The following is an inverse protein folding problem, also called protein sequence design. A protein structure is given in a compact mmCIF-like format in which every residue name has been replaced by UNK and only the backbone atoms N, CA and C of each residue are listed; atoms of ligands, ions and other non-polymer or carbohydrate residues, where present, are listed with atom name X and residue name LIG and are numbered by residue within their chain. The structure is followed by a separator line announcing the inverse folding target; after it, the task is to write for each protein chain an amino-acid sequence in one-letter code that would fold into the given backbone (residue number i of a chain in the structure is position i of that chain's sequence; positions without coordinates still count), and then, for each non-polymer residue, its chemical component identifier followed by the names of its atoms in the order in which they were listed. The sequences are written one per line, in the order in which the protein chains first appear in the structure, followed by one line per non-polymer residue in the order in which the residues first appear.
data_IF_917468039861
#
_entry.id   IF_917468039861
#
_cell.length_a   1.000
_cell.length_b   1.000
_cell.length_c   1.000
_cell.angle_alpha   90.00
_cell.angle_beta   90.00
_cell.angle_gamma   90.00
#
_symmetry.space_group_name_H-M   'P 1'
#
loop_
_entity.id
_entity.type
_entity.pdbx_description
1 polymer ?
#
# COMPACT_ATOMS: atom_id res chain seq x y z
N UNK A 1 -11.92 27.08 -51.35
CA UNK A 1 -10.59 26.59 -50.86
C UNK A 1 -10.87 24.73 -50.80
N UNK A 2 -10.16 23.97 -51.05
CA UNK A 2 -10.26 22.67 -51.05
C UNK A 2 -9.50 22.63 -49.29
N UNK A 3 -10.58 22.49 -48.27
CA UNK A 3 -10.08 21.40 -47.38
C UNK A 3 -8.80 20.73 -47.10
N UNK A 4 -7.74 21.19 -47.10
CA UNK A 4 -6.89 20.50 -46.82
C UNK A 4 -7.36 19.02 -45.99
N UNK A 5 -6.91 17.89 -46.96
CA UNK A 5 -7.75 16.66 -45.62
C UNK A 5 -6.33 16.92 -44.77
N UNK A 6 -6.39 16.87 -43.13
CA UNK A 6 -5.48 16.98 -42.53
C UNK A 6 -5.27 15.28 -42.25
N UNK A 7 -4.10 14.83 -43.02
CA UNK A 7 -3.24 13.88 -42.87
C UNK A 7 -3.53 13.09 -41.56
N UNK A 8 -4.84 12.21 -41.71
CA UNK A 8 -5.37 11.25 -40.35
C UNK A 8 -3.79 10.91 -39.87
N UNK A 9 -3.82 11.24 -38.55
CA UNK A 9 -2.52 9.99 -38.42
C UNK A 9 -2.95 8.71 -38.39
N UNK A 10 -2.28 7.60 -38.83
CA UNK A 10 -3.14 6.45 -38.91
C UNK A 10 -3.01 5.57 -37.66
N UNK A 11 -3.70 4.56 -37.56
CA UNK A 11 -4.42 3.95 -35.96
C UNK A 11 -3.15 3.60 -35.48
N UNK A 12 -1.91 2.58 -35.55
CA UNK A 12 -1.12 2.27 -35.47
C UNK A 12 0.07 3.25 -34.55
N UNK A 13 -0.07 5.00 -34.92
CA UNK A 13 0.32 5.84 -34.35
C UNK A 13 -0.34 6.40 -33.49
N UNK A 14 -1.80 6.93 -33.99
CA UNK A 14 -3.04 7.11 -32.67
C UNK A 14 -2.18 6.11 -31.10
N UNK A 15 -2.44 5.13 -31.79
CA UNK A 15 -1.83 3.98 -30.33
C UNK A 15 -0.77 4.42 -29.93
N UNK A 16 0.29 4.24 -30.34
CA UNK A 16 1.59 4.55 -30.05
C UNK A 16 1.62 6.10 -28.92
N UNK A 17 0.83 6.83 -29.71
CA UNK A 17 1.23 8.40 -29.05
C UNK A 17 0.33 8.23 -27.78
N UNK A 18 -0.85 7.21 -28.01
CA UNK A 18 -1.70 7.52 -26.65
C UNK A 18 -1.19 6.55 -25.36
N UNK A 19 -0.25 5.65 -26.04
CA UNK A 19 0.33 4.55 -24.81
C UNK A 19 1.24 4.85 -23.96
N UNK A 20 2.16 6.23 -24.96
CA UNK A 20 3.19 6.78 -24.01
C UNK A 20 2.40 8.28 -23.23
N UNK A 21 1.28 8.24 -22.98
CA UNK A 21 1.01 9.78 -22.39
C UNK A 21 0.85 9.35 -20.64
N UNK A 22 0.62 10.35 -19.82
CA UNK A 22 0.15 9.68 -18.57
C UNK A 22 -1.19 9.47 -18.76
N UNK A 23 -1.47 8.41 -17.48
CA UNK A 23 -2.42 8.10 -17.44
C UNK A 23 -3.73 8.95 -17.32
N UNK A 24 -3.59 10.22 -16.34
CA UNK A 24 -4.68 11.58 -16.35
C UNK A 24 -5.24 12.16 -17.75
N UNK A 25 -3.92 12.06 -18.78
CA UNK A 25 -3.73 12.72 -20.10
C UNK A 25 -5.17 11.72 -20.55
N UNK A 26 -4.39 10.82 -20.63
CA UNK A 26 -5.77 9.31 -21.09
C UNK A 26 -6.90 9.79 -21.11
N UNK A 27 -7.12 9.64 -19.52
CA UNK A 27 -8.75 9.76 -19.14
C UNK A 27 -9.22 11.12 -19.59
N UNK A 28 -8.35 12.29 -19.71
CA UNK A 28 -9.25 13.10 -20.11
C UNK A 28 -9.12 13.48 -21.60
N UNK A 29 -8.61 12.74 -22.33
CA UNK A 29 -8.51 12.54 -23.66
C UNK A 29 -9.47 11.82 -24.29
N UNK A 30 -10.13 10.82 -23.41
CA UNK A 30 -11.51 9.54 -23.96
C UNK A 30 -12.73 11.11 -24.57
N UNK A 31 -12.64 12.57 -23.94
CA UNK A 31 -13.43 13.16 -24.56
C UNK A 31 -13.42 13.58 -25.87
N UNK A 32 -11.98 13.82 -26.32
CA UNK A 32 -11.62 14.37 -27.57
C UNK A 32 -12.15 13.33 -28.56
N UNK A 33 -11.97 12.23 -28.84
CA UNK A 33 -13.09 11.64 -30.11
C UNK A 33 -13.57 10.32 -29.17
N UNK A 34 -14.51 9.95 -30.71
CA UNK A 34 -14.58 8.71 -29.74
C UNK A 34 -14.10 7.55 -30.31
N UNK A 35 -13.13 7.19 -31.51
CA UNK A 35 -11.79 6.61 -31.75
C UNK A 35 -11.12 6.61 -29.98
N UNK A 36 -10.55 7.80 -29.80
CA UNK A 36 -9.35 7.78 -28.69
C UNK A 36 -10.01 6.72 -27.35
N UNK A 37 -11.43 7.48 -27.42
CA UNK A 37 -12.26 6.42 -26.20
C UNK A 37 -12.27 5.37 -26.46
N UNK A 38 -12.66 5.01 -27.97
CA UNK A 38 -12.70 3.15 -28.04
C UNK A 38 -11.37 2.80 -27.51
N UNK A 39 -9.96 3.44 -28.10
CA UNK A 39 -8.84 2.67 -27.60
C UNK A 39 -8.38 2.50 -26.46
N UNK A 40 -8.96 3.91 -25.45
CA UNK A 40 -8.22 3.69 -24.49
C UNK A 40 -9.11 2.73 -23.66
N UNK A 41 -10.73 2.40 -24.19
CA UNK A 41 -11.02 1.19 -22.91
C UNK A 41 -11.05 -0.06 -23.50
N UNK A 42 -10.28 -0.19 -25.00
CA UNK A 42 -9.69 -1.42 -25.45
C UNK A 42 -8.78 -2.13 -24.47
N UNK A 43 -9.06 -3.92 -23.91
CA UNK A 43 -8.04 -4.50 -23.25
C UNK A 43 -6.62 -4.57 -23.37
N UNK A 44 -6.61 -4.65 -24.46
CA UNK A 44 -5.26 -4.45 -25.51
C UNK A 44 -4.01 -3.35 -25.18
N UNK A 45 -5.07 -2.43 -25.30
CA UNK A 45 -4.37 -1.01 -24.95
C UNK A 45 -3.88 -0.54 -23.52
N UNK A 46 -4.99 -1.01 -22.82
CA UNK A 46 -5.07 -1.05 -21.16
C UNK A 46 -3.77 -2.07 -20.42
N UNK A 47 -3.57 -3.51 -21.12
CA UNK A 47 -2.39 -3.94 -20.77
C UNK A 47 -1.05 -3.35 -21.42
N UNK A 48 -1.02 -2.90 -22.68
CA UNK A 48 -0.05 -2.39 -23.16
C UNK A 48 0.49 -1.40 -22.78
N UNK A 49 -0.68 0.07 -22.17
CA UNK A 49 0.14 0.68 -21.41
C UNK A 49 0.62 0.36 -19.85
N UNK A 50 -0.49 -0.71 -19.54
CA UNK A 50 0.68 -1.31 -17.44
C UNK A 50 1.71 -1.20 -18.05
N UNK A 51 2.01 -2.36 -18.84
CA UNK A 51 3.16 -3.40 -19.44
C UNK A 51 4.55 -1.80 -19.06
N UNK A 52 4.16 -0.82 -20.02
CA UNK A 52 4.90 0.07 -20.26
C UNK A 52 5.20 0.96 -18.99
N UNK A 53 3.70 1.30 -18.27
CA UNK A 53 4.13 1.59 -16.86
C UNK A 53 4.48 0.89 -15.64
N UNK A 54 4.44 -0.58 -15.45
CA UNK A 54 5.50 -1.12 -15.16
C UNK A 54 6.77 -1.34 -14.83
N UNK A 55 7.30 -0.13 -15.86
CA UNK A 55 8.86 -0.49 -16.23
C UNK A 55 8.94 0.41 -15.49
N UNK A 56 8.05 1.93 -15.52
CA UNK A 56 8.22 2.90 -14.95
C UNK A 56 7.14 3.18 -13.65
N UNK A 57 7.74 2.98 -12.39
CA UNK A 57 7.19 2.73 -11.02
C UNK A 57 7.68 4.54 -10.68
N UNK A 58 6.41 4.60 -10.09
CA UNK A 58 6.32 5.73 -9.20
C UNK A 58 6.33 5.74 -7.75
N UNK A 59 6.91 6.62 -7.29
CA UNK A 59 6.85 6.96 -6.09
C UNK A 59 5.67 7.92 -5.40
N UNK A 60 4.88 7.32 -4.64
CA UNK A 60 4.05 7.73 -4.02
C UNK A 60 3.80 8.21 -2.55
N UNK A 61 3.75 9.63 -2.11
CA UNK A 61 2.97 10.00 -0.70
C UNK A 61 1.57 10.35 -0.94
N UNK A 62 0.94 9.70 0.04
CA UNK A 62 -0.63 10.05 0.42
C UNK A 62 -0.50 10.00 1.70
N UNK A 63 -1.36 11.18 2.34
CA UNK A 63 -1.51 11.73 3.56
C UNK A 63 -3.40 12.33 3.61
N UNK A 64 -3.93 12.22 4.82
CA UNK A 64 -4.98 13.10 4.95
C UNK A 64 -5.33 13.94 5.73
N UNK A 65 -5.95 14.66 5.94
CA UNK A 65 -6.48 16.22 6.49
C UNK A 65 -6.81 15.74 8.02
N UNK A 66 -6.46 14.60 8.24
CA UNK A 66 -6.88 14.47 9.92
C UNK A 66 -8.30 12.74 9.42
N UNK A 67 -7.78 11.86 11.03
CA UNK A 67 -8.43 10.64 10.85
C UNK A 67 -9.71 11.08 11.74
N UNK A 68 -10.09 12.03 12.96
CA UNK A 68 -11.23 12.09 13.64
C UNK A 68 -12.09 12.99 13.02
N UNK A 69 -13.19 12.77 12.97
CA UNK A 69 -14.45 13.42 13.01
C UNK A 69 -14.18 15.19 13.19
N UNK A 70 -14.29 15.81 12.03
CA UNK A 70 -14.15 17.07 11.65
C UNK A 70 -15.39 17.77 10.87
N UNK A 71 -15.53 19.18 10.87
CA UNK A 71 -16.39 19.88 9.80
C UNK A 71 -16.08 19.79 8.86
N UNK A 72 -14.61 19.85 8.66
CA UNK A 72 -14.00 19.68 7.48
C UNK A 72 -14.21 18.44 6.71
N UNK A 73 -14.34 18.53 5.24
CA UNK A 73 -14.68 17.19 4.58
C UNK A 73 -13.49 16.47 4.39
N UNK A 74 -13.50 15.28 4.53
CA UNK A 74 -12.26 14.56 4.49
C UNK A 74 -11.33 14.25 3.21
N UNK A 75 -10.27 14.27 3.25
CA UNK A 75 -9.35 14.43 1.87
C UNK A 75 -8.08 13.52 1.93
N UNK A 76 -8.37 12.98 1.22
CA UNK A 76 -6.81 11.72 0.82
C UNK A 76 -6.42 13.06 -0.65
N UNK A 77 -4.74 13.34 -0.03
CA UNK A 77 -3.85 13.86 -1.24
C UNK A 77 -3.08 12.94 -1.47
N UNK A 78 -2.70 13.09 -2.69
CA UNK A 78 -1.66 12.14 -3.00
C UNK A 78 -0.61 12.54 -4.14
N UNK A 79 0.74 12.30 -3.49
CA UNK A 79 1.67 13.36 -4.02
C UNK A 79 2.58 11.95 -4.62
N UNK A 80 3.31 12.27 -5.34
CA UNK A 80 4.01 11.49 -6.41
C UNK A 80 5.48 12.30 -6.99
N UNK A 81 6.36 11.44 -7.03
CA UNK A 81 7.06 11.53 -8.19
C UNK A 81 7.80 10.47 -9.39
N UNK A 82 8.11 11.15 -10.45
CA UNK A 82 8.66 10.21 -11.61
C UNK A 82 10.25 9.91 -11.88
N UNK A 83 10.97 10.39 -10.59
CA UNK A 83 12.26 10.57 -10.33
C UNK A 83 12.84 10.46 -9.09
N UNK A 84 12.95 9.16 -8.72
CA UNK A 84 14.23 8.94 -7.22
C UNK A 84 15.41 9.35 -8.29
N UNK A 85 15.79 10.58 -7.30
CA UNK A 85 17.16 10.96 -8.44
C UNK A 85 18.10 10.40 -8.43
N UNK A 86 19.15 10.07 -8.19
CA UNK A 86 20.40 9.55 -8.36
C UNK A 86 20.77 8.96 -7.22
N UNK A 87 21.34 8.08 -6.93
CA UNK A 87 21.84 7.44 -5.44
C UNK A 87 22.42 9.04 -4.48
N UNK A 88 22.95 9.51 -4.97
CA UNK A 88 23.64 10.87 -4.05
C UNK A 88 22.42 11.98 -3.69
N UNK A 89 21.45 11.93 -4.30
CA UNK A 89 20.76 13.22 -3.88
C UNK A 89 19.87 13.18 -2.41
N UNK A 90 20.01 14.72 -2.01
CA UNK A 90 19.34 14.83 -0.97
C UNK A 90 17.74 15.33 -1.14
N UNK A 91 17.59 15.23 -1.72
CA UNK A 91 15.94 15.85 -1.99
C UNK A 91 15.64 14.97 -3.49
N UNK A 92 13.93 14.47 -3.04
CA UNK A 92 13.40 14.58 -4.15
C UNK A 92 12.20 15.10 -4.38
N UNK A 93 12.04 15.76 -5.45
CA UNK A 93 10.61 16.66 -5.59
C UNK A 93 9.19 16.08 -5.66
N UNK A 94 8.18 16.06 -5.54
CA UNK A 94 7.25 15.54 -5.12
C UNK A 94 6.17 16.72 -5.56
N UNK A 95 4.91 16.45 -6.70
CA UNK A 95 4.15 17.14 -6.80
C UNK A 95 2.54 16.97 -6.42
N UNK A 96 1.59 17.72 -6.10
CA UNK A 96 0.57 16.96 -5.67
C UNK A 96 -0.67 16.44 -7.16
N UNK A 97 -0.52 14.95 -6.92
CA UNK A 97 -0.95 14.60 -8.40
C UNK A 97 -2.26 14.59 -8.15
N UNK A 98 -3.11 13.78 -7.16
CA UNK A 98 -4.39 13.99 -7.24
C UNK A 98 -5.10 14.30 -5.77
N UNK A 99 -5.99 14.42 -5.70
CA UNK A 99 -7.16 14.93 -4.39
C UNK A 99 -8.24 13.50 -4.39
N UNK A 100 -8.70 12.76 -3.27
CA UNK A 100 -9.44 12.35 -3.51
C UNK A 100 -10.92 12.64 -2.29
N UNK A 101 -12.19 13.24 -2.62
CA UNK A 101 -12.64 13.51 -1.33
C UNK A 101 -13.35 12.23 -0.39
N UNK A 102 -13.73 12.60 0.43
CA UNK A 102 -14.35 11.42 1.31
C UNK A 102 -14.04 10.13 1.64
N UNK A 103 -12.17 10.23 1.64
CA UNK A 103 -11.22 8.75 1.57
C UNK A 103 -10.42 10.19 2.57
N UNK A 104 -9.97 8.51 3.73
CA UNK A 104 -9.00 8.35 4.46
C UNK A 104 -7.74 7.06 4.86
N UNK A 105 -6.36 8.07 4.89
CA UNK A 105 -5.61 6.65 5.56
C UNK A 105 -5.76 6.61 6.96
N UNK A 106 -6.09 5.85 7.09
CA UNK A 106 -5.95 5.29 8.68
C UNK A 106 -4.40 4.33 8.77
N UNK A 107 -3.59 4.25 10.32
CA UNK A 107 -2.41 3.72 10.08
C UNK A 107 -2.63 2.54 11.76
N UNK A 108 -3.75 1.83 11.28
CA UNK A 108 -4.24 0.84 12.67
C UNK A 108 -4.43 -0.81 12.06
N UNK A 109 -4.24 -2.02 12.98
CA UNK A 109 -4.32 -3.38 12.39
C UNK A 109 -5.23 -3.49 11.41
N UNK A 110 -6.55 -2.92 11.44
CA UNK A 110 -7.27 -3.12 10.51
C UNK A 110 -7.42 -2.32 8.99
N UNK A 111 -6.26 -1.00 8.97
CA UNK A 111 -6.42 0.10 7.97
C UNK A 111 -4.60 0.33 7.87
N UNK A 112 -3.94 -0.64 7.03
CA UNK A 112 -3.08 0.30 6.14
C UNK A 112 -3.41 0.29 4.90
N UNK A 113 -3.12 1.64 4.17
CA UNK A 113 -3.18 1.49 2.63
C UNK A 113 -2.30 0.36 2.11
N UNK A 114 -2.47 0.15 0.92
CA UNK A 114 -1.51 -0.52 -0.07
C UNK A 114 -1.50 -0.20 -1.12
N UNK A 115 -0.47 -0.46 -1.93
CA UNK A 115 -0.74 -0.29 -3.44
C UNK A 115 -0.50 -1.99 -3.83
N UNK A 116 -1.80 -1.86 -4.73
CA UNK A 116 -1.40 -3.07 -5.11
C UNK A 116 -2.03 -3.05 -6.91
N UNK A 117 -0.89 -3.08 -7.50
CA UNK A 117 -0.47 -3.55 -9.06
C UNK A 117 -1.52 -1.93 -9.70
N UNK A 118 -1.05 -0.60 -8.83
CA UNK A 118 -2.04 0.47 -9.53
C UNK A 118 -3.18 1.12 -8.78
N UNK A 119 -3.76 0.18 -8.32
CA UNK A 119 -5.21 0.33 -6.91
C UNK A 119 -4.14 0.74 -5.70
N UNK A 120 -4.90 1.77 -4.56
CA UNK A 120 -4.63 2.07 -3.39
C UNK A 120 -6.17 1.17 -2.49
N UNK A 121 -5.67 0.84 -1.93
CA UNK A 121 -6.90 -0.04 -0.71
C UNK A 121 -6.58 0.86 0.37
N UNK A 122 -8.03 1.75 1.03
CA UNK A 122 -8.36 2.60 1.71
C UNK A 122 -9.14 2.42 3.16
N UNK A 123 -8.93 2.12 4.19
CA UNK A 123 -10.07 2.06 5.48
C UNK A 123 -10.62 3.23 5.71
N UNK A 124 -11.85 3.25 6.11
CA UNK A 124 -11.73 4.32 7.36
C UNK A 124 -13.35 3.92 8.12
N UNK A 125 -12.80 3.34 9.53
CA UNK A 125 -14.01 2.75 10.60
C UNK A 125 -14.36 1.34 9.81
N UNK A 126 -15.57 1.12 9.93
CA UNK A 126 -15.98 -0.26 8.80
C UNK A 126 -15.89 0.12 7.73
N UNK A 127 -15.84 1.12 6.69
CA UNK A 127 -15.86 0.93 5.13
C UNK A 127 -14.62 0.91 4.60
N UNK A 128 -14.28 -0.19 3.74
CA UNK A 128 -13.10 -0.27 3.04
C UNK A 128 -13.29 0.12 1.34
N UNK A 129 -12.40 0.49 0.84
CA UNK A 129 -12.68 1.26 -0.41
C UNK A 129 -11.40 1.46 -0.85
N UNK A 130 -11.35 0.58 -2.61
CA UNK A 130 -10.23 0.92 -2.97
C UNK A 130 -10.13 2.00 -4.05
N UNK A 131 -9.36 2.69 -4.56
CA UNK A 131 -8.62 3.82 -5.25
C UNK A 131 -7.96 3.69 -6.04
N UNK A 132 -8.16 4.18 -7.69
CA UNK A 132 -7.23 4.60 -8.69
C UNK A 132 -6.90 5.67 -8.59
N UNK A 133 -5.44 6.08 -8.41
CA UNK A 133 -5.17 7.42 -8.22
C UNK A 133 -5.08 8.14 -9.94
N UNK A 134 -4.65 7.59 -10.50
CA UNK A 134 -4.69 7.42 -11.94
C UNK A 134 -5.69 8.24 -12.46
N UNK A 135 -6.68 7.48 -12.49
CA UNK A 135 -8.03 7.51 -13.16
C UNK A 135 -9.37 8.20 -12.06
N UNK A 136 -9.00 8.60 -11.04
CA UNK A 136 -9.64 8.84 -9.61
C UNK A 136 -10.95 8.20 -9.40
N UNK A 137 -11.19 7.14 -10.19
CA UNK A 137 -12.19 5.40 -9.83
C UNK A 137 -11.81 5.42 -8.44
N UNK A 138 -12.58 5.46 -7.33
CA UNK A 138 -13.25 5.12 -5.91
C UNK A 138 -14.47 4.09 -6.26
N UNK A 139 -14.08 2.59 -5.68
CA UNK A 139 -14.70 1.42 -5.78
C UNK A 139 -14.71 1.34 -3.67
N UNK A 140 -16.58 1.39 -3.35
CA UNK A 140 -16.60 1.07 -1.89
C UNK A 140 -17.08 -0.09 -1.85
N UNK A 141 -16.21 -1.29 -1.03
CA UNK A 141 -16.61 -2.34 -0.91
C UNK A 141 -17.75 -2.98 -0.38
N UNK A 142 -19.32 -3.51 -0.26
CA UNK A 142 -19.89 -4.28 0.74
C UNK A 142 -19.11 -3.97 2.24
N UNK A 143 -20.07 -3.47 3.22
CA UNK A 143 -19.40 -3.83 4.60
C UNK A 143 -20.12 -4.65 4.99
N UNK A 144 -18.81 -5.60 6.00
CA UNK A 144 -19.06 -6.67 6.75
C UNK A 144 -19.77 -6.94 7.30
N UNK A 145 -20.15 -8.18 7.66
CA UNK A 145 -21.56 -8.46 8.49
C UNK A 145 -21.72 -7.99 9.82
N UNK A 146 -22.94 -7.35 10.39
CA UNK A 146 -22.58 -7.14 12.23
C UNK A 146 -21.93 -8.27 12.50
N UNK A 147 -21.17 -8.65 13.41
CA UNK A 147 -20.87 -9.45 14.41
C UNK A 147 -20.77 -9.16 16.13
N UNK A 148 -20.57 -9.94 16.81
CA UNK A 148 -20.07 -9.70 18.36
C UNK A 148 -19.44 -9.35 18.71
N UNK A 149 -19.62 -7.78 19.67
CA UNK A 149 -18.38 -7.05 20.34
C UNK A 149 -17.50 -8.07 20.96
N UNK A 150 -16.06 -8.30 21.12
CA UNK A 150 -15.62 -7.04 20.66
C UNK A 150 -14.44 -7.93 19.32
N UNK A 151 -15.14 -8.50 17.63
CA UNK A 151 -14.31 -8.95 17.29
C UNK A 151 -13.90 -7.89 16.23
N UNK A 152 -12.92 -8.00 16.15
CA UNK A 152 -11.61 -7.37 14.87
C UNK A 152 -11.70 -7.88 13.81
N UNK A 153 -12.21 -6.85 12.55
CA UNK A 153 -12.42 -6.98 11.48
C UNK A 153 -11.59 -5.98 10.53
N UNK A 154 -10.76 -6.85 9.69
CA UNK A 154 -9.61 -6.05 8.85
C UNK A 154 -9.71 -6.64 7.24
N UNK A 155 -9.80 -5.85 6.35
CA UNK A 155 -9.41 -6.26 4.79
C UNK A 155 -8.67 -5.52 4.03
N UNK A 156 -7.95 -6.62 3.38
CA UNK A 156 -7.02 -6.26 2.40
C UNK A 156 -7.42 -6.58 1.14
N UNK A 157 -6.53 -6.24 0.13
CA UNK A 157 -6.71 -6.30 -1.48
C UNK A 157 -5.49 -7.72 -1.70
N UNK A 158 -5.36 -8.47 -2.69
CA UNK A 158 -4.62 -9.40 -3.45
C UNK A 158 -4.77 -9.29 -4.59
N UNK A 159 -3.83 -9.31 -5.73
CA UNK A 159 -3.80 -9.26 -7.24
C UNK A 159 -2.84 -11.10 -7.24
N UNK A 160 -3.56 -11.57 -8.75
CA UNK A 160 -3.49 -12.53 -9.01
C UNK A 160 -2.40 -12.47 -10.23
N UNK A 161 -1.61 -12.57 -10.70
CA UNK A 161 -0.78 -12.18 -11.94
C UNK A 161 -0.76 -13.46 -12.71
N UNK A 162 -1.54 -14.53 -12.80
CA UNK A 162 -1.61 -15.31 -13.49
C UNK A 162 -3.36 -15.20 -14.39
N UNK A 163 -4.03 -15.45 -13.75
CA UNK A 163 -5.51 -15.39 -13.75
C UNK A 163 -5.93 -13.75 -13.67
N UNK A 164 -5.02 -13.13 -13.45
CA UNK A 164 -5.32 -11.05 -13.93
C UNK A 164 -6.77 -10.43 -13.00
N UNK A 165 -6.77 -11.00 -11.75
CA UNK A 165 -7.64 -11.08 -11.10
C UNK A 165 -7.59 -10.25 -9.79
N UNK A 166 -8.13 -9.35 -9.24
CA UNK A 166 -8.63 -8.42 -7.73
C UNK A 166 -9.25 -9.80 -7.14
N UNK A 167 -8.67 -9.75 -6.16
CA UNK A 167 -9.56 -10.24 -4.81
C UNK A 167 -9.51 -9.92 -3.47
N UNK A 168 -10.72 -9.13 -2.75
CA UNK A 168 -10.27 -8.52 -1.51
C UNK A 168 -10.23 -9.84 -0.83
N UNK A 169 -9.94 -10.10 0.69
CA UNK A 169 -9.90 -10.56 1.70
C UNK A 169 -10.16 -9.95 2.97
N UNK A 170 -11.29 -10.30 3.42
CA UNK A 170 -11.37 -9.73 4.85
C UNK A 170 -11.62 -11.02 5.98
N UNK A 171 -10.90 -10.82 6.84
CA UNK A 171 -10.57 -11.52 8.37
C UNK A 171 -11.34 -10.97 9.20
N UNK A 172 -12.33 -11.74 10.01
CA UNK A 172 -13.38 -11.37 11.44
C UNK A 172 -12.69 -12.34 12.39
N UNK A 173 -12.44 -11.71 13.55
CA UNK A 173 -11.03 -12.62 14.51
C UNK A 173 -12.11 -11.61 15.79
N UNK A 174 -12.09 -13.28 16.41
CA UNK A 174 -12.72 -12.38 18.30
C UNK A 174 -11.18 -11.95 18.52
N UNK A 175 -11.57 -11.21 19.37
CA UNK A 175 -10.58 -10.04 19.99
C UNK A 175 -10.60 -10.94 21.77
N UNK A 176 -11.33 -11.78 21.87
CA UNK A 176 -11.42 -12.29 23.30
C UNK A 176 -10.25 -13.48 23.68
N UNK A 177 -9.21 -12.34 25.35
CA UNK A 177 -7.68 -13.23 25.45
C UNK A 177 -8.30 -14.49 25.89
N UNK A 178 -7.17 -15.47 25.73
CA UNK A 178 -6.97 -16.74 26.77
C UNK A 178 -8.18 -18.16 25.69
N UNK A 179 -8.86 -17.44 24.45
CA UNK A 179 -9.47 -18.14 23.72
C UNK A 179 -8.93 -18.54 22.83
N UNK A 180 -9.40 -20.00 22.04
CA UNK A 180 -8.38 -20.12 20.56
C UNK A 180 -9.36 -19.53 19.92
N UNK A 181 -8.46 -18.56 19.01
CA UNK A 181 -9.21 -17.28 18.26
C UNK A 181 -9.41 -18.16 17.10
N UNK A 182 -10.72 -18.38 16.38
CA UNK A 182 -11.19 -18.15 15.54
C UNK A 182 -11.36 -17.33 14.66
N UNK A 183 -10.97 -17.33 13.25
CA UNK A 183 -10.77 -16.20 12.18
C UNK A 183 -11.62 -16.91 11.22
N UNK A 184 -12.39 -16.10 10.92
CA UNK A 184 -13.48 -16.12 9.50
C UNK A 184 -12.91 -15.59 8.30
N UNK A 185 -13.04 -15.84 7.65
CA UNK A 185 -12.55 -15.67 5.92
C UNK A 185 -13.61 -15.49 5.44
N UNK A 186 -13.32 -14.31 5.05
CA UNK A 186 -14.79 -13.70 3.31
C UNK A 186 -13.97 -13.14 2.19
N UNK A 187 -14.17 -13.61 1.28
CA UNK A 187 -13.61 -13.38 -0.04
C UNK A 187 -14.60 -12.67 -0.85
N UNK A 188 -13.98 -11.58 -1.63
CA UNK A 188 -14.74 -10.98 -2.70
C UNK A 188 -14.27 -10.64 -4.02
N UNK A 189 -14.25 -11.46 -5.07
CA UNK A 189 -13.32 -10.88 -6.10
C UNK A 189 -13.96 -10.00 -6.54
N UNK A 190 -12.90 -9.41 -7.11
CA UNK A 190 -13.20 -7.53 -7.84
C UNK A 190 -12.94 -7.69 -9.55
N UNK A 191 -14.91 -7.78 -9.78
CA UNK A 191 -14.82 -8.59 -11.59
C UNK A 191 -16.52 -8.20 -11.77
N UNK A 192 -16.02 -6.77 -12.84
CA UNK A 192 -17.47 -6.71 -13.66
C UNK A 192 -18.45 -5.86 -13.04
N UNK A 193 -19.60 -5.55 -12.74
CA UNK A 193 -20.62 -4.86 -12.29
C UNK A 193 -19.92 -5.01 -10.58
N UNK A 194 -19.92 -3.49 -10.10
CA UNK A 194 -19.59 -3.52 -8.79
C UNK A 194 -21.22 -3.70 -7.74
N UNK A 195 -22.48 -3.84 -8.93
CA UNK A 195 -23.27 -4.01 -8.39
C UNK A 195 -23.62 -5.35 -7.78
N UNK A 196 -22.72 -6.51 -8.67
CA UNK A 196 -22.76 -7.83 -8.06
C UNK A 196 -21.08 -8.41 -6.93
N UNK A 197 -20.81 -7.11 -6.40
CA UNK A 197 -19.91 -7.51 -5.13
C UNK A 197 -20.22 -7.72 -4.11
N UNK A 198 -20.53 -9.15 -3.67
CA UNK A 198 -20.89 -10.04 -2.06
C UNK A 198 -19.57 -10.31 -1.71
N UNK A 199 -19.71 -10.50 -0.46
CA UNK A 199 -18.60 -11.40 0.82
C UNK A 199 -19.28 -12.93 0.44
N UNK A 200 -18.20 -13.70 0.38
CA UNK A 200 -18.44 -14.72 0.61
C UNK A 200 -17.49 -15.83 1.18
N UNK A 201 -17.87 -16.78 2.05
CA UNK A 201 -17.15 -17.50 2.79
C UNK A 201 -16.05 -18.20 1.72
N UNK A 202 -15.16 -18.26 2.04
CA UNK A 202 -14.21 -19.29 1.28
C UNK A 202 -14.14 -21.09 1.61
N UNK A 203 -14.54 -21.42 0.70
CA UNK A 203 -14.88 -23.18 0.44
C UNK A 203 -13.51 -24.06 1.47
N UNK A 204 -13.78 -25.00 1.88
CA UNK A 204 -12.63 -26.22 1.97
C UNK A 204 -11.75 -25.21 3.27
N UNK A 205 -11.98 -24.23 3.82
CA UNK A 205 -11.08 -23.56 5.23
C UNK A 205 -11.80 -24.00 6.40
N UNK A 206 -12.42 -25.45 6.53
CA UNK A 206 -13.07 -25.52 7.74
C UNK A 206 -11.65 -26.45 8.63
N UNK A 207 -10.91 -26.49 8.27
CA UNK A 207 -9.94 -27.04 9.06
C UNK A 207 -8.49 -26.57 9.28
N UNK A 208 -8.73 -25.19 8.82
CA UNK A 208 -7.76 -23.56 9.41
C UNK A 208 -7.71 -24.42 11.28
N UNK A 209 -6.42 -24.43 11.66
CA UNK A 209 -6.16 -23.90 13.12
C UNK A 209 -6.29 -22.72 13.61
N UNK A 210 -6.66 -22.56 14.83
CA UNK A 210 -7.01 -20.99 15.36
C UNK A 210 -5.62 -20.14 15.21
N UNK A 211 -5.89 -18.87 14.72
CA UNK A 211 -4.98 -18.11 15.18
C UNK A 211 -5.28 -16.85 15.33
N UNK A 212 -4.44 -16.16 15.65
CA UNK A 212 -4.73 -14.41 16.13
C UNK A 212 -4.34 -13.24 14.57
N UNK A 213 -4.71 -12.85 13.33
CA UNK A 213 -4.00 -11.87 13.23
C UNK A 213 -3.03 -10.98 13.97
N UNK A 214 -2.09 -10.20 13.71
CA UNK A 214 -1.36 -9.42 14.32
C UNK A 214 -0.98 -8.23 13.19
N UNK A 215 -0.09 -8.77 12.54
CA UNK A 215 0.61 -7.80 11.33
C UNK A 215 -0.61 -7.12 10.36
N UNK A 216 0.17 -5.89 9.53
CA UNK A 216 -0.18 -5.47 8.86
C UNK A 216 -0.50 -6.39 7.36
N UNK A 217 -0.99 -6.56 6.51
CA UNK A 217 -0.80 -7.37 5.04
C UNK A 217 -0.19 -7.27 4.31
N UNK A 218 0.38 -7.66 3.53
CA UNK A 218 1.49 -7.49 2.30
C UNK A 218 0.66 -8.57 0.81
N UNK A 219 1.39 -8.04 -0.56
CA UNK A 219 0.96 -9.03 -1.39
C UNK A 219 1.95 -8.85 -2.13
N UNK A 220 2.33 -10.38 -2.28
CA UNK A 220 3.36 -10.38 -3.12
C UNK A 220 3.69 -11.51 -3.79
N UNK A 221 3.75 -11.22 -5.28
CA UNK A 221 3.40 -12.43 -6.53
C UNK A 221 2.35 -13.00 -6.36
N UNK A 222 1.23 -12.69 -6.18
CA UNK A 222 -0.03 -13.16 -5.86
C UNK A 222 -0.54 -13.55 -4.87
N UNK A 223 -0.01 -13.59 -3.80
CA UNK A 223 -0.13 -14.14 -2.36
C UNK A 223 -0.22 -12.77 -1.25
N UNK A 224 -0.97 -13.19 -0.29
CA UNK A 224 -1.38 -12.21 0.57
C UNK A 224 -0.96 -12.71 1.75
N UNK A 225 0.54 -11.92 2.71
CA UNK A 225 1.19 -12.53 3.35
C UNK A 225 0.88 -11.23 4.93
N UNK A 226 0.75 -12.37 5.96
CA UNK A 226 0.47 -11.13 7.56
C UNK A 226 0.99 -12.44 8.40
N UNK A 227 1.38 -11.88 9.97
CA UNK A 227 2.17 -12.30 10.82
C UNK A 227 0.82 -12.53 11.40
N UNK A 228 1.18 -13.41 12.10
CA UNK A 228 -0.37 -14.25 13.37
C UNK A 228 0.30 -15.01 14.47
N UNK A 229 -0.61 -15.07 15.52
CA UNK A 229 0.05 -16.24 16.60
C UNK A 229 -1.00 -17.07 16.46
N UNK A 230 -0.22 -18.56 16.67
CA UNK A 230 -1.40 -19.52 17.24
C UNK A 230 -0.78 -20.60 18.37
N UNK A 231 -1.73 -21.41 18.77
CA UNK A 231 -3.28 -21.04 18.44
C UNK A 231 -4.09 -19.82 19.50
N UNK A 232 -3.06 -19.60 19.89
CA UNK A 232 -3.75 -18.25 20.90
C UNK A 232 -2.29 -17.21 20.77
N UNK A 233 -2.91 -15.85 21.40
CA UNK A 233 -1.44 -14.55 21.19
C UNK A 233 -0.34 -15.19 21.98
N UNK A 234 0.75 -14.49 21.46
CA UNK A 234 2.11 -14.59 21.96
C UNK A 234 2.76 -16.06 22.43
N UNK A 235 1.68 -16.87 21.38
CA UNK A 235 2.22 -18.60 21.53
C UNK A 235 3.70 -18.80 20.32
N UNK A 236 2.92 -19.61 19.31
CA UNK A 236 3.81 -19.31 18.29
C UNK A 236 3.76 -18.67 16.90
N UNK A 237 4.76 -18.11 16.58
CA UNK A 237 4.92 -17.06 15.45
C UNK A 237 4.61 -17.77 14.27
N UNK A 238 4.10 -17.51 13.39
CA UNK A 238 3.58 -18.04 11.99
C UNK A 238 3.51 -16.80 11.25
N UNK A 239 3.66 -16.82 9.78
CA UNK A 239 2.88 -16.49 8.31
C UNK A 239 2.19 -16.74 8.12
N UNK A 240 0.86 -16.07 7.69
CA UNK A 240 -0.41 -16.84 6.98
C UNK A 240 -0.13 -16.19 5.47
N UNK A 241 -0.40 -17.07 4.86
CA UNK A 241 -0.03 -16.88 3.87
C UNK A 241 -1.75 -17.35 3.00
N UNK A 242 -2.33 -16.64 2.62
CA UNK A 242 -3.62 -16.60 1.29
C UNK A 242 -3.06 -16.61 -0.05
N UNK A 243 -3.35 -17.70 -0.64
CA UNK A 243 -3.11 -17.80 -2.15
C UNK A 243 -4.38 -17.13 -3.16
N UNK A 244 -4.28 -16.01 -3.92
CA UNK A 244 -5.67 -15.18 -4.47
C UNK A 244 -6.37 -15.91 -4.99
N UNK A 245 -4.73 -16.63 -5.91
CA UNK A 245 -5.94 -17.67 -7.01
C UNK A 245 -6.84 -18.75 -6.83
N UNK A 246 -6.60 -19.48 -5.79
CA UNK A 246 -6.36 -20.71 -5.31
C UNK A 246 -7.51 -20.74 -3.67
N UNK A 247 -7.59 -19.51 -3.46
CA UNK A 247 -8.10 -18.84 -2.24
C UNK A 247 -7.45 -19.86 -1.28
N UNK A 248 -6.77 -20.20 -0.94
CA UNK A 248 -5.85 -21.64 0.18
C UNK A 248 -5.29 -20.74 1.04
N UNK A 249 -5.50 -20.89 2.31
CA UNK A 249 -4.23 -20.27 3.22
C UNK A 249 -3.75 -21.64 3.88
N UNK A 250 -2.53 -20.72 4.28
CA UNK A 250 -1.19 -21.72 4.46
C UNK A 250 -0.27 -21.23 5.35
N UNK A 251 0.42 -21.98 6.27
CA UNK A 251 1.18 -21.09 7.14
C UNK A 251 2.59 -21.53 7.31
N UNK A 252 3.28 -20.47 7.37
CA UNK A 252 4.90 -20.73 7.40
C UNK A 252 5.29 -20.94 8.88
N UNK A 253 5.83 -21.74 9.60
CA UNK A 253 6.50 -21.62 10.97
C UNK A 253 7.41 -20.57 11.10
N UNK A 254 7.59 -19.85 11.77
CA UNK A 254 8.46 -18.84 11.93
C UNK A 254 9.78 -18.74 13.31
N UNK A 255 10.87 -18.07 13.54
CA UNK A 255 10.91 -17.87 14.69
C UNK A 255 10.57 -16.97 15.45
N UNK A 256 10.48 -17.18 16.73
CA UNK A 256 9.68 -16.20 17.70
C UNK A 256 9.41 -15.16 17.43
N UNK A 257 10.51 -14.12 16.73
CA UNK A 257 10.99 -12.84 16.98
C UNK A 257 10.49 -12.08 15.62
N UNK A 258 10.33 -13.11 14.73
CA UNK A 258 9.61 -12.56 13.51
C UNK A 258 8.48 -12.16 13.08
N UNK A 259 7.47 -12.11 14.11
CA UNK A 259 6.31 -11.74 13.65
C UNK A 259 5.96 -11.20 15.52
N UNK A 260 5.53 -9.64 15.72
CA UNK A 260 5.45 -9.00 17.31
C UNK A 260 4.19 -8.23 16.36
N UNK A 261 3.72 -7.32 17.64
CA UNK A 261 2.15 -7.12 17.41
C UNK A 261 2.37 -5.90 16.23
N UNK A 262 1.37 -5.41 15.49
CA UNK A 262 1.13 -4.31 14.64
C UNK A 262 2.15 -3.47 14.06
N UNK A 263 2.74 -2.60 14.37
CA UNK A 263 3.75 -2.35 14.07
C UNK A 263 5.51 -2.47 14.38
N UNK A 264 5.32 -3.27 14.98
CA UNK A 264 6.52 -3.90 15.81
C UNK A 264 7.18 -4.82 14.95
N UNK A 265 6.60 -5.82 14.10
CA UNK A 265 7.08 -6.42 12.87
C UNK A 265 6.00 -6.04 11.59
N UNK A 266 6.97 -5.75 10.12
CA UNK A 266 6.83 -5.01 8.97
C UNK A 266 7.21 -6.29 8.19
N UNK A 267 6.01 -6.68 7.58
CA UNK A 267 5.91 -7.92 6.16
C UNK A 267 6.35 -7.12 5.32
N UNK A 268 7.55 -7.43 4.07
CA UNK A 268 7.54 -6.52 3.02
C UNK A 268 8.48 -8.00 2.03
N UNK A 269 8.51 -7.37 0.50
CA UNK A 269 9.41 -7.62 -0.04
C UNK A 269 10.57 -7.18 -0.21
N UNK A 270 11.48 -8.25 -0.57
CA UNK A 270 13.57 -7.69 0.09
C UNK A 270 14.09 -8.79 -1.14
N UNK A 271 14.40 -7.93 -2.06
CA UNK A 271 15.18 -8.67 -2.92
C UNK A 271 14.60 -10.11 -3.82
N UNK A 272 13.48 -9.65 -3.88
CA UNK A 272 12.44 -10.93 -4.53
C UNK A 272 11.94 -11.72 -3.33
N UNK A 273 12.74 -11.81 -1.98
CA UNK A 273 12.26 -12.68 -0.95
C UNK A 273 11.23 -12.34 0.09
N UNK A 274 10.50 -12.75 0.53
CA UNK A 274 9.84 -12.23 1.84
C UNK A 274 10.34 -12.02 3.06
N UNK A 275 9.89 -10.99 3.49
CA UNK A 275 11.47 -10.30 4.71
C UNK A 275 10.08 -9.43 5.88
N UNK A 276 10.77 -9.91 7.09
CA UNK A 276 10.19 -8.99 8.42
C UNK A 276 11.16 -8.04 8.70
N UNK A 277 11.14 -6.78 8.65
CA UNK A 277 11.54 -6.12 9.44
C UNK A 277 10.79 -5.88 11.01
N UNK A 278 11.84 -6.40 12.07
CA UNK A 278 11.36 -6.45 13.53
C UNK A 278 11.80 -5.03 14.36
N UNK A 279 11.22 -4.75 15.01
CA UNK A 279 11.63 -3.24 15.97
C UNK A 279 11.37 -3.90 17.42
N UNK A 280 11.95 -3.04 18.09
CA UNK A 280 12.02 -3.18 19.98
C UNK A 280 10.71 -2.05 20.13
N UNK A 281 9.93 -2.24 20.84
CA UNK A 281 8.60 -1.24 21.04
C UNK A 281 9.16 -0.17 21.99
N UNK A 282 10.34 -0.98 22.84
CA UNK A 282 10.70 0.03 24.01
C UNK A 282 11.77 0.75 24.10
N UNK A 283 12.64 0.33 23.02
CA UNK A 283 14.47 0.65 22.75
C UNK A 283 14.16 2.06 22.08
N UNK A 284 14.98 2.63 22.56
CA UNK A 284 15.19 4.26 21.21
C UNK A 284 15.36 3.19 19.53
N UNK A 285 14.69 4.08 18.91
CA UNK A 285 15.34 3.54 16.97
C UNK A 285 16.06 4.10 16.74
N UNK A 286 17.10 2.93 17.91
CA UNK A 286 18.55 2.81 17.08
C UNK A 286 18.53 1.59 16.47
N UNK A 287 17.95 0.43 16.64
CA UNK A 287 18.53 -0.76 15.81
C UNK A 287 17.03 -1.52 15.08
N UNK A 288 17.11 -2.38 14.38
CA UNK A 288 16.16 -3.37 13.46
C UNK A 288 16.96 -4.53 13.38
N UNK A 289 15.88 -5.74 13.33
CA UNK A 289 16.44 -7.11 13.12
C UNK A 289 15.41 -6.94 11.43
N UNK A 290 16.43 -6.99 10.55
CA UNK A 290 15.95 -7.57 8.88
C UNK A 290 15.99 -9.17 9.56
N UNK A 291 14.86 -9.94 8.76
CA UNK A 291 14.69 -11.26 8.67
C UNK A 291 14.40 -11.91 7.15
N UNK A 292 14.81 -12.56 6.82
CA UNK A 292 14.68 -12.91 5.30
C UNK A 292 14.29 -14.49 5.56
N UNK A 293 12.97 -14.55 4.64
CA UNK A 293 13.07 -16.46 4.03
C UNK A 293 13.60 -16.54 3.35
N UNK A 294 14.80 -17.31 3.49
CA UNK A 294 15.40 -17.29 2.37
C UNK A 294 15.22 -18.67 1.64
N UNK A 295 14.70 -19.54 2.35
CA UNK A 295 13.89 -21.20 1.91
C UNK A 295 12.54 -21.30 2.48
N UNK A 296 11.66 -21.29 1.38
CA UNK A 296 10.10 -21.66 1.81
C UNK A 296 9.70 -22.82 1.76
N UNK A 297 10.24 -23.65 1.26
CA UNK A 297 9.73 -25.47 1.87
C UNK A 297 10.42 -25.25 2.82
N UNK A 298 12.02 -25.54 3.23
CA UNK A 298 12.41 -25.64 4.55
C UNK A 298 12.16 -24.37 5.77
N UNK A 299 11.41 -23.10 5.29
CA UNK A 299 11.00 -22.49 5.97
C UNK A 299 12.49 -21.60 6.96
N UNK A 300 13.71 -21.68 6.04
CA UNK A 300 14.85 -21.44 6.74
C UNK A 300 14.90 -19.70 6.85
N UNK A 301 15.13 -19.02 7.78
CA UNK A 301 15.22 -17.76 8.01
C UNK A 301 16.51 -17.05 8.08
N UNK A 302 17.24 -16.33 7.20
CA UNK A 302 18.38 -15.41 8.01
C UNK A 302 18.46 -14.37 8.82
N UNK A 303 18.68 -13.35 9.60
CA UNK A 303 18.73 -12.80 10.12
C UNK A 303 19.80 -11.78 10.08
N UNK A 304 19.79 -10.10 10.12
CA UNK A 304 20.72 -9.38 10.13
C UNK A 304 20.16 -8.34 10.86
N UNK A 305 20.97 -7.91 12.17
CA UNK A 305 20.83 -6.65 12.93
C UNK A 305 21.25 -5.58 12.25
N UNK A 306 20.35 -4.74 11.95
CA UNK A 306 20.77 -3.27 11.44
C UNK A 306 20.50 -1.96 12.69
N UNK A 307 22.05 -1.30 12.43
CA UNK A 307 22.00 -0.41 13.41
C UNK A 307 21.93 1.08 12.66
N UNK A 308 21.53 2.03 13.38
CA UNK A 308 21.12 3.36 13.46
C UNK A 308 21.40 4.47 14.19
N UNK A 309 22.29 5.02 13.61
CA UNK A 309 22.87 6.80 14.03
C UNK A 309 21.71 7.17 14.81
N UNK A 310 22.09 7.69 16.24
CA UNK A 310 21.03 8.02 16.74
C UNK A 310 21.15 10.06 16.16
N UNK A 311 22.16 10.18 15.79
CA UNK A 311 22.71 11.51 14.85
C UNK A 311 21.30 12.04 14.11
N UNK A 312 21.08 10.81 13.56
CA UNK A 312 19.85 10.69 12.12
C UNK A 312 18.82 11.51 12.97
N UNK A 313 18.37 11.60 14.05
CA UNK A 313 16.76 11.90 15.12
C UNK A 313 16.66 13.09 15.29
N UNK A 314 18.40 13.54 15.42
CA UNK A 314 18.27 14.79 16.15
C UNK A 314 17.62 16.18 15.38
N UNK A 315 16.56 15.83 14.54
CA UNK A 315 15.88 16.29 13.16
C UNK A 315 14.20 16.10 13.45
N UNK A 316 13.82 14.95 13.96
CA UNK A 316 12.60 14.12 13.96
C UNK A 316 11.69 14.66 15.24
N UNK A 317 10.65 15.51 15.24
CA UNK A 317 9.94 15.38 16.24
C UNK A 317 9.15 13.48 16.43
N UNK A 318 9.04 13.22 15.61
CA UNK A 318 8.59 11.65 15.61
C UNK A 318 9.27 10.36 15.91
N UNK A 319 9.22 9.88 17.09
CA UNK A 319 10.01 7.99 16.38
C UNK A 319 9.47 6.95 15.84
N UNK A 320 7.50 7.92 15.16
CA UNK A 320 7.46 6.44 15.43
C UNK A 320 7.40 6.42 13.31
N UNK A 321 8.36 5.62 12.87
CA UNK A 321 8.62 5.48 11.45
C UNK A 321 8.17 4.25 11.03
N UNK A 322 7.96 3.96 9.80
CA UNK A 322 7.36 3.25 8.73
C UNK A 322 8.46 2.37 8.05
N UNK A 323 8.44 1.23 7.75
CA UNK A 323 9.13 0.93 6.49
C UNK A 323 8.56 0.91 5.03
N UNK A 324 8.30 1.50 4.28
CA UNK A 324 7.61 1.72 3.35
C UNK A 324 8.16 0.79 2.07
N UNK A 325 9.01 0.25 2.18
CA UNK A 325 9.90 -0.55 1.32
C UNK A 325 10.78 0.14 0.66
N UNK A 326 11.35 -0.74 -0.18
CA UNK A 326 12.58 -0.23 -0.83
C UNK A 326 12.34 0.52 -1.89
N UNK A 327 13.60 0.90 -1.91
CA UNK A 327 14.07 2.15 -2.95
C UNK A 327 14.63 0.94 -4.78
N UNK A 328 14.76 1.86 -5.72
CA UNK A 328 15.43 0.94 -6.60
C UNK A 328 16.93 0.40 -6.81
N UNK A 329 17.47 1.30 -5.91
CA UNK A 329 18.76 0.78 -5.00
C UNK A 329 19.00 -0.45 -4.15
N UNK A 330 18.07 -0.57 -3.79
CA UNK A 330 18.08 -1.58 -3.00
C UNK A 330 17.99 -1.18 -1.65
N UNK A 331 17.95 -0.19 -1.09
CA UNK A 331 18.14 0.29 0.57
C UNK A 331 16.23 0.31 0.51
N UNK A 332 16.53 -0.04 2.42
CA UNK A 332 15.33 0.72 3.01
C UNK A 332 14.78 1.54 3.64
N UNK A 333 13.65 2.04 2.23
CA UNK A 333 13.16 3.24 2.84
C UNK A 333 12.80 3.15 4.66
N UNK A 334 12.97 4.39 5.38
CA UNK A 334 12.27 4.82 6.32
C UNK A 334 11.34 6.10 6.64
N UNK A 335 10.17 6.21 6.91
CA UNK A 335 9.62 7.23 6.83
C UNK A 335 8.59 7.57 8.11
N UNK A 336 8.80 9.36 8.82
CA UNK A 336 7.71 9.64 9.12
C UNK A 336 6.46 9.05 9.52
N UNK A 337 5.32 8.16 9.78
CA UNK A 337 4.05 7.78 9.90
C UNK A 337 2.99 8.99 9.82
N UNK A 338 3.71 10.54 10.36
CA UNK A 338 2.27 11.53 10.04
C UNK A 338 3.36 12.39 9.99
N UNK A 339 2.45 13.46 9.67
CA UNK A 339 3.05 14.93 9.10
C UNK A 339 3.34 15.31 10.49
N UNK A 340 4.69 16.59 10.18
CA UNK A 340 4.48 17.49 11.37
C UNK A 340 3.17 18.13 11.77
N UNK A 341 2.75 18.20 13.00
CA UNK A 341 1.52 19.08 13.00
C UNK A 341 1.56 20.28 13.15
N UNK A 342 1.51 21.37 14.53
CA UNK A 342 1.24 22.73 14.56
C UNK A 342 2.82 23.66 13.26
N UNK A 343 3.91 22.93 13.58
CA UNK A 343 5.05 23.82 13.01
C UNK A 343 5.20 23.53 11.68
N UNK A 344 5.43 23.89 10.21
CA UNK A 344 5.86 24.10 8.90
C UNK A 344 7.09 23.31 9.19
N UNK A 345 7.21 22.22 8.78
CA UNK A 345 8.69 21.73 8.86
C UNK A 345 8.68 20.72 7.71
N UNK A 346 9.74 20.19 7.17
CA UNK A 346 10.72 19.98 5.54
C UNK A 346 9.80 18.28 6.30
N UNK A 347 9.24 17.82 5.06
CA UNK A 347 9.19 15.86 5.45
C UNK A 347 10.64 15.30 5.04
N UNK A 348 10.61 14.51 5.88
CA UNK A 348 12.06 13.58 5.90
C UNK A 348 11.81 11.86 5.24
N UNK A 349 12.59 11.25 4.34
CA UNK A 349 12.47 10.26 4.56
C UNK A 349 14.66 9.80 4.72
N UNK A 350 13.69 8.21 4.87
CA UNK A 350 15.64 7.95 4.89
C UNK A 350 15.71 7.06 4.29
N UNK A 351 17.02 6.60 3.86
CA UNK A 351 17.40 5.49 3.05
C UNK A 351 18.19 4.49 3.40
N UNK A 352 18.26 3.36 4.02
CA UNK A 352 19.19 2.73 4.69
C UNK A 352 19.64 1.09 3.79
N UNK A 353 21.16 1.75 3.66
CA UNK A 353 21.46 0.61 2.86
C UNK A 353 22.35 -1.28 3.78
N UNK A 354 21.52 -1.94 3.71
CA UNK A 354 21.85 -3.07 4.37
C UNK A 354 23.45 -3.50 4.59
N UNK A 355 24.30 -3.65 4.01
CA UNK A 355 25.30 -4.16 3.74
C UNK A 355 26.58 -3.29 3.68
N UNK A 356 26.15 -1.97 3.85
CA UNK A 356 27.19 -0.50 4.24
C UNK A 356 26.98 -0.32 5.41
N UNK A 357 25.86 -0.60 5.84
CA UNK A 357 24.95 -0.08 7.21
C UNK A 357 25.06 1.19 7.11
N UNK A 358 24.97 2.18 5.89
CA UNK A 358 25.18 3.37 5.67
C UNK A 358 23.27 3.76 5.75
N UNK A 359 22.88 4.83 6.51
CA UNK A 359 22.25 5.90 6.45
C UNK A 359 21.97 7.76 5.90
N UNK A 360 21.13 7.77 4.58
CA UNK A 360 21.03 9.04 4.39
C UNK A 360 19.61 9.61 4.79
N UNK A 361 19.58 10.38 4.77
CA UNK A 361 18.46 11.34 5.12
C UNK A 361 18.35 12.15 3.36
N UNK A 362 17.16 11.90 2.92
CA UNK A 362 16.38 12.78 1.44
C UNK A 362 15.30 13.50 2.66
N UNK A 363 15.48 14.60 1.56
CA UNK A 363 13.84 15.80 2.17
C UNK A 363 12.74 15.59 0.46
N UNK A 364 11.90 15.25 0.91
CA UNK A 364 10.45 15.23 -0.02
C UNK A 364 9.94 16.70 -0.23
N UNK A 365 10.37 17.55 -1.38
CA UNK A 365 10.27 18.67 -1.29
C UNK A 365 8.41 18.79 -2.14
N UNK A 366 7.68 19.84 -1.70
CA UNK A 366 6.19 19.85 -1.94
C UNK A 366 5.31 19.00 -1.11
N UNK A 367 5.47 18.28 -0.36
CA UNK A 367 4.85 17.35 1.03
C UNK A 367 4.44 18.49 1.84
N UNK A 368 2.93 18.99 1.59
CA UNK A 368 2.55 19.98 2.65
C UNK A 368 3.35 21.61 3.43
N UNK A 369 4.10 21.63 2.21
CA UNK A 369 4.73 22.73 2.52
C UNK A 369 4.90 24.11 2.29
N UNK A 370 3.72 23.94 2.25
CA UNK A 370 2.84 25.36 2.00
C UNK A 370 1.98 25.61 3.04
N UNK A 371 2.25 26.65 3.89
CA UNK A 371 1.22 27.60 4.52
C UNK A 371 -0.14 27.68 4.72
N UNK A 372 -0.63 28.06 3.34
CA UNK A 372 -1.67 28.09 3.10
C UNK A 372 -2.78 27.11 2.23
N UNK A 373 -1.77 25.98 1.71
CA UNK A 373 -2.90 24.69 1.68
C UNK A 373 -2.47 23.83 3.19
N UNK A 374 -1.75 24.16 3.96
CA UNK A 374 -2.38 23.33 5.17
C UNK A 374 -3.73 23.98 5.62
N UNK A 375 -3.55 25.29 6.09
CA UNK A 375 -4.77 26.45 6.52
C UNK A 375 -6.14 26.14 6.03
N UNK A 376 -6.09 25.77 4.18
CA UNK A 376 -7.06 25.54 3.41
C UNK A 376 -8.01 24.08 4.25
N UNK A 377 -6.62 23.45 3.80
CA UNK A 377 -7.48 22.00 4.15
C UNK A 377 -7.45 21.44 5.46
N UNK A 378 -6.65 22.54 6.23
CA UNK A 378 -6.54 22.07 8.08
C UNK A 378 -5.63 20.66 8.19
N UNK A 379 -4.72 20.79 7.30
CA UNK A 379 -3.86 20.08 8.16
C UNK A 379 -2.56 20.72 8.95
N UNK A 380 -2.85 19.83 10.22
CA UNK A 380 -1.88 20.47 11.54
C UNK A 380 -2.51 20.40 12.22
N UNK A 381 -4.14 20.72 13.11
CA UNK A 381 -5.22 20.70 13.75
C UNK A 381 -4.93 19.19 14.48
N UNK A 382 -4.60 18.31 14.21
CA UNK A 382 -4.43 16.75 14.25
C UNK A 382 -3.57 15.99 13.58
N UNK A 383 -3.28 14.50 13.49
CA UNK A 383 -2.80 13.62 13.37
C UNK A 383 -3.33 13.31 12.00
N UNK A 384 -1.98 13.84 10.76
CA UNK A 384 -2.23 13.54 9.47
C UNK A 384 -1.61 12.44 8.73
N UNK A 385 -1.95 10.71 9.30
CA UNK A 385 -1.17 9.91 8.73
C UNK A 385 -0.76 9.87 7.53
N UNK A 386 1.20 9.80 7.27
CA UNK A 386 1.13 9.46 5.94
C UNK A 386 1.34 7.93 5.23
N UNK A 387 1.10 7.67 4.26
CA UNK A 387 1.33 6.26 3.84
C UNK A 387 2.52 6.65 2.30
N UNK A 388 3.30 5.78 2.32
CA UNK A 388 4.17 5.67 1.35
C UNK A 388 3.90 4.49 0.15
N UNK A 389 3.78 4.79 -1.06
CA UNK A 389 4.19 3.33 -1.61
C UNK A 389 5.62 3.57 -3.01
N UNK A 390 6.86 2.71 -2.52
CA UNK A 390 7.95 3.48 -3.08
C UNK A 390 7.78 2.78 -5.18
N UNK A 391 6.80 1.51 -5.17
CA UNK A 391 6.92 1.16 -6.45
C UNK A 391 4.95 1.25 -7.03
N UNK A 392 4.91 2.58 -6.65
CA UNK A 392 3.05 2.48 -7.81
C UNK A 392 3.38 2.69 -8.75
N UNK A 393 2.35 1.72 -9.72
CA UNK A 393 2.17 1.54 -10.81
C UNK A 393 1.33 2.38 -11.54
N UNK A 394 1.25 3.12 -12.34
CA UNK A 394 -0.25 3.56 -13.23
C UNK A 394 -0.70 2.67 -13.90
N UNK A 395 -2.37 2.91 -13.62
CA UNK A 395 -3.03 1.71 -14.57
C UNK A 395 -4.26 2.33 -15.16
N UNK A 396 -5.16 2.37 -16.01
CA UNK A 396 -6.11 2.56 -16.43
C UNK A 396 -7.20 1.74 -16.48
N UNK A 397 -7.16 0.45 -15.72
CA UNK A 397 -7.60 -0.59 -15.56
C UNK A 397 -9.09 0.26 -15.04
N UNK A 398 -10.49 -0.31 -15.12
CA UNK A 398 -11.35 -0.44 -13.99
C UNK A 398 -11.72 -1.88 -13.46
N UNK A 399 -12.13 -2.27 -12.28
CA UNK A 399 -12.19 -3.26 -11.65
C UNK A 399 -13.73 -3.93 -11.35
#
# INVERSE_FOLDING_TARGET
MKRQEIDHIPFDLTVEILTRLPAKSLMKFKCVSKLWSSIIHNQSFIDSFYSISSTRPRFIVAFSNGSFPSDKEKRLFIFSSSHEGHESSSSVITNLDTTIPSLTVSNNLASRCISVNGFIACSLYTRFTICNPSTRQVIVLPILPSGRAPDMRSTCIGYDPVDDQFKALALISSCIPNKDSTVEHLVLTLKGDKKNYSWRQIQGNNNIPPYSPVTMRVCINGVVYYGAWTPRQSMNAVIVCFDVRSEKITFIKTPKDVVRWCNDSILMEYKGKLASIVRNRYSRFDTFDLWVLEDIEKQEWSKQTCEIPLSVWDSVENFNMSFPGINKFGEIILAPTCLSGYHLRSFYIFYYHVETKKIRRVRLEGIADDENFRRCYGIGSGQCNVFISPEHVETIRFL
#
